data_IF_086447880096
#
_entry.id   IF_086447880096
#
_cell.length_a   1.000
_cell.length_b   1.000
_cell.length_c   1.000
_cell.angle_alpha   90.00
_cell.angle_beta   90.00
_cell.angle_gamma   90.00
#
_symmetry.space_group_name_H-M   'P 1'
#
loop_
_entity.id
_entity.type
_entity.pdbx_description
1 polymer ?
#
# COMPACT_ATOMS: atom_id res chain seq x y z
N UNK A 1 -34.34 28.71 -19.49
CA UNK A 1 -33.61 27.57 -18.37
C UNK A 1 -33.74 26.36 -18.45
N UNK A 2 -32.85 26.27 -19.65
CA UNK A 2 -32.70 24.79 -19.90
C UNK A 2 -31.04 24.11 -19.90
N UNK A 3 -30.36 25.23 -19.17
CA UNK A 3 -28.82 25.15 -19.38
C UNK A 3 -28.37 24.16 -17.86
N UNK A 4 -29.26 24.26 -16.31
CA UNK A 4 -28.28 23.62 -15.77
C UNK A 4 -28.51 22.30 -15.62
N UNK A 5 -29.97 21.85 -16.46
CA UNK A 5 -29.96 20.34 -16.21
C UNK A 5 -28.67 19.54 -17.33
N UNK A 6 -28.31 20.34 -18.07
CA UNK A 6 -26.97 19.81 -19.29
C UNK A 6 -25.93 19.29 -18.81
N UNK A 7 -25.52 20.03 -17.87
CA UNK A 7 -24.25 19.86 -17.34
C UNK A 7 -24.49 18.66 -16.51
N UNK A 8 -25.43 18.40 -15.58
CA UNK A 8 -25.40 17.22 -14.47
C UNK A 8 -25.37 15.87 -15.35
N UNK A 9 -25.47 15.91 -16.54
CA UNK A 9 -25.54 14.63 -17.52
C UNK A 9 -24.13 14.79 -17.84
N UNK A 10 -23.36 15.32 -18.24
CA UNK A 10 -21.95 15.22 -18.58
C UNK A 10 -21.35 15.19 -17.00
N UNK A 11 -21.35 15.65 -15.54
CA UNK A 11 -21.02 14.61 -14.50
C UNK A 11 -21.55 13.45 -14.41
N UNK A 12 -22.39 12.78 -14.92
CA UNK A 12 -22.75 11.38 -14.41
C UNK A 12 -22.41 10.34 -15.61
N UNK A 13 -21.74 10.96 -17.11
CA UNK A 13 -21.12 10.80 -17.52
C UNK A 13 -19.26 10.22 -17.29
N UNK A 14 -19.04 11.28 -16.55
CA UNK A 14 -17.04 10.93 -16.09
C UNK A 14 -17.07 10.29 -15.10
N UNK A 15 -17.94 9.55 -14.64
CA UNK A 15 -18.04 8.59 -13.21
C UNK A 15 -18.29 7.18 -13.41
N UNK A 16 -18.39 6.68 -14.78
CA UNK A 16 -18.44 5.29 -15.20
C UNK A 16 -17.41 4.94 -16.10
N UNK A 17 -16.43 4.90 -16.48
CA UNK A 17 -15.57 5.09 -17.58
C UNK A 17 -14.26 4.66 -17.15
N UNK A 18 -14.37 4.31 -15.70
CA UNK A 18 -12.90 3.02 -15.06
C UNK A 18 -13.38 1.48 -15.60
N UNK A 19 -12.43 1.00 -16.27
CA UNK A 19 -12.82 -0.56 -16.70
C UNK A 19 -13.23 -1.21 -15.17
N UNK A 20 -14.31 -2.05 -15.22
CA UNK A 20 -14.84 -2.89 -14.40
C UNK A 20 -13.02 -3.41 -13.31
N UNK A 21 -12.82 -3.37 -12.55
CA UNK A 21 -11.75 -4.25 -11.95
C UNK A 21 -12.60 -5.65 -12.00
N UNK A 22 -11.91 -6.70 -12.15
CA UNK A 22 -10.97 -7.16 -13.52
C UNK A 22 -11.10 -6.72 -14.49
N UNK A 23 -10.22 -5.92 -15.26
CA UNK A 23 -10.67 -5.80 -16.52
C UNK A 23 -10.64 -6.28 -17.54
N UNK A 24 -11.30 -6.12 -18.28
CA UNK A 24 -11.44 -6.98 -19.68
C UNK A 24 -10.29 -7.90 -20.59
N UNK A 25 -9.29 -6.47 -20.59
CA UNK A 25 -8.43 -7.01 -21.84
C UNK A 25 -6.98 -8.01 -20.36
N UNK A 26 -6.88 -9.52 -21.67
CA UNK A 26 -6.13 -10.70 -20.43
C UNK A 26 -4.59 -9.67 -19.57
N UNK A 27 -3.74 -8.80 -20.41
CA UNK A 27 -2.91 -7.92 -19.83
C UNK A 27 -3.32 -7.29 -18.87
N UNK A 28 -4.39 -6.08 -18.75
CA UNK A 28 -4.47 -5.32 -17.51
C UNK A 28 -5.33 -6.22 -16.20
N UNK A 29 -6.11 -7.13 -16.57
CA UNK A 29 -6.08 -7.99 -15.49
C UNK A 29 -4.92 -9.20 -14.95
N UNK A 30 -3.86 -9.73 -15.97
CA UNK A 30 -2.65 -10.12 -15.02
C UNK A 30 -2.34 -8.49 -14.22
N UNK A 31 -1.56 -7.73 -14.38
CA UNK A 31 -1.33 -6.58 -14.13
C UNK A 31 -2.14 -6.61 -12.87
N UNK A 32 -3.54 -6.46 -12.74
CA UNK A 32 -4.18 -6.27 -11.56
C UNK A 32 -3.93 -7.42 -10.40
N UNK A 33 -4.02 -8.49 -11.37
CA UNK A 33 -3.62 -9.79 -9.91
C UNK A 33 -1.80 -9.69 -9.33
N UNK A 34 -1.50 -9.17 -10.43
CA UNK A 34 0.13 -9.24 -10.17
C UNK A 34 0.20 -8.19 -8.90
N UNK A 35 -0.32 -6.75 -9.13
CA UNK A 35 -0.31 -5.50 -8.50
C UNK A 35 -0.77 -6.06 -6.76
N UNK A 36 -2.37 -7.08 -6.87
CA UNK A 36 -2.52 -7.36 -5.76
C UNK A 36 -1.77 -8.44 -4.65
N UNK A 37 -0.76 -9.59 -5.54
CA UNK A 37 -0.14 -10.42 -5.05
C UNK A 37 1.00 -9.65 -4.67
N UNK A 38 1.54 -8.47 -5.37
CA UNK A 38 3.01 -7.99 -4.84
C UNK A 38 2.53 -7.03 -3.41
N UNK A 39 1.23 -6.65 -3.28
CA UNK A 39 0.59 -5.54 -2.00
C UNK A 39 1.08 -6.52 -0.91
N UNK A 40 0.87 -8.49 -1.09
CA UNK A 40 0.28 -9.24 -0.49
C UNK A 40 2.23 -9.66 0.34
N UNK A 41 2.65 -10.07 -1.06
CA UNK A 41 4.11 -10.63 -0.89
C UNK A 41 5.05 -9.55 -0.48
N UNK A 42 5.08 -8.55 -0.98
CA UNK A 42 6.03 -7.38 -0.53
C UNK A 42 6.20 -7.38 1.24
N UNK A 43 5.45 -7.05 1.86
CA UNK A 43 5.74 -7.47 3.14
C UNK A 43 5.97 -8.67 3.73
N UNK A 44 5.48 -9.81 3.16
CA UNK A 44 6.05 -10.84 3.34
C UNK A 44 7.17 -11.42 3.51
N UNK A 45 8.43 -10.64 2.19
CA UNK A 45 9.17 -10.70 2.29
C UNK A 45 10.31 -9.98 3.44
N UNK A 46 9.72 -9.09 4.06
CA UNK A 46 10.00 -8.73 5.36
C UNK A 46 10.42 -9.78 6.23
N UNK A 47 9.78 -10.84 6.50
CA UNK A 47 10.05 -11.31 7.74
C UNK A 47 11.55 -12.16 7.72
N UNK A 48 12.46 -12.52 6.45
CA UNK A 48 13.47 -13.03 6.75
C UNK A 48 14.62 -11.48 7.91
N UNK A 49 14.12 -10.91 7.12
CA UNK A 49 14.71 -9.08 8.16
C UNK A 49 14.27 -9.48 9.43
N UNK A 50 13.07 -9.05 9.73
CA UNK A 50 12.07 -9.59 10.94
C UNK A 50 13.00 -10.66 12.21
N UNK A 51 12.95 -11.89 11.47
CA UNK A 51 13.69 -13.01 11.88
C UNK A 51 15.40 -12.52 12.30
N UNK A 52 15.93 -11.98 11.31
CA UNK A 52 17.45 -11.76 12.13
C UNK A 52 17.27 -10.83 13.29
N UNK A 53 16.39 -10.09 13.16
CA UNK A 53 16.34 -8.63 14.23
C UNK A 53 16.14 -9.71 15.37
N UNK A 54 15.09 -10.30 15.71
CA UNK A 54 14.00 -10.80 16.76
C UNK A 54 14.57 -12.00 17.02
N UNK A 55 14.98 -13.14 16.38
CA UNK A 55 15.24 -14.06 17.01
C UNK A 55 17.26 -14.42 17.00
N UNK A 56 18.08 -13.72 15.70
CA UNK A 56 19.61 -13.65 15.86
C UNK A 56 19.85 -12.77 16.93
N UNK A 57 19.10 -11.75 17.29
CA UNK A 57 19.16 -10.37 17.48
C UNK A 57 20.89 -9.65 16.97
N UNK A 58 20.65 -9.54 15.79
CA UNK A 58 21.53 -8.90 14.68
C UNK A 58 20.57 -8.17 14.04
N UNK A 59 20.61 -6.46 14.02
CA UNK A 59 19.89 -5.58 13.46
C UNK A 59 21.54 -4.89 13.07
N UNK A 60 22.53 -5.22 12.82
CA UNK A 60 23.89 -4.38 11.84
C UNK A 60 23.30 -4.26 10.54
N UNK A 61 23.94 -3.09 10.45
CA UNK A 61 23.56 -2.56 9.08
C UNK A 61 22.24 -1.79 8.66
N UNK A 62 20.89 -2.28 9.51
CA UNK A 62 19.98 -2.43 9.48
C UNK A 62 19.56 -0.55 10.12
N UNK A 63 18.79 0.34 8.89
CA UNK A 63 18.90 1.59 9.79
C UNK A 63 17.21 2.28 10.32
N UNK A 64 17.18 2.28 11.24
CA UNK A 64 15.75 1.88 11.69
C UNK A 64 14.97 3.79 11.42
N UNK A 65 15.76 4.87 11.50
CA UNK A 65 15.62 5.64 10.55
C UNK A 65 14.89 5.83 9.64
N UNK A 66 15.31 4.93 8.23
CA UNK A 66 15.08 4.11 6.71
C UNK A 66 13.77 3.62 7.05
N UNK A 67 13.98 2.62 8.11
CA UNK A 67 12.37 2.04 8.39
C UNK A 67 11.13 2.71 9.11
N UNK A 68 11.61 3.47 9.44
CA UNK A 68 10.28 4.96 10.05
C UNK A 68 10.33 6.22 9.57
N UNK A 69 11.01 5.94 8.71
CA UNK A 69 10.30 6.94 7.78
C UNK A 69 9.53 6.33 6.58
N UNK A 70 10.49 4.77 6.02
CA UNK A 70 8.82 4.44 5.34
C UNK A 70 7.53 3.74 5.72
N UNK A 71 7.64 3.78 7.17
CA UNK A 71 6.24 4.09 7.72
C UNK A 71 5.59 4.94 7.65
N UNK A 72 6.05 6.40 8.02
CA UNK A 72 5.60 6.98 7.73
C UNK A 72 5.18 8.09 6.23
N UNK A 73 5.91 7.51 5.04
CA UNK A 73 5.47 7.84 3.82
C UNK A 73 4.17 6.56 3.45
N UNK A 74 3.78 5.74 3.95
CA UNK A 74 2.95 5.10 4.27
C UNK A 74 1.59 5.54 4.63
N UNK A 75 1.57 6.78 5.41
CA UNK A 75 0.38 7.50 5.87
C UNK A 75 -0.40 8.18 4.58
N UNK A 76 0.19 8.57 3.84
CA UNK A 76 -0.44 9.86 2.89
C UNK A 76 -1.19 8.52 1.82
N UNK A 77 -0.72 7.24 1.71
CA UNK A 77 -1.07 6.20 0.74
C UNK A 77 -2.64 5.48 1.76
N UNK A 78 -2.28 5.28 2.81
CA UNK A 78 -3.46 4.66 3.78
C UNK A 78 -4.34 5.51 3.64
N UNK A 79 -4.27 6.95 4.13
CA UNK A 79 -5.72 8.42 3.67
C UNK A 79 -5.84 8.29 2.17
N UNK A 80 -5.10 8.24 1.26
CA UNK A 80 -5.77 7.67 0.22
C UNK A 80 -6.64 7.16 -0.02
N UNK A 81 -6.43 5.79 0.29
CA UNK A 81 -7.25 4.09 0.09
C UNK A 81 -8.39 4.52 1.11
N UNK A 82 -7.95 4.92 2.53
CA UNK A 82 -9.28 5.56 2.57
C UNK A 82 -10.40 6.37 2.43
N UNK A 83 -9.73 7.91 1.40
CA UNK A 83 -10.35 8.62 1.10
C UNK A 83 -11.34 8.17 0.02
N UNK A 84 -10.66 7.82 -0.91
CA UNK A 84 -10.97 6.99 -2.29
C UNK A 84 -12.23 5.80 -1.88
N UNK A 85 -11.96 4.82 -1.07
CA UNK A 85 -12.05 3.67 -0.77
C UNK A 85 -11.81 2.38 -1.47
N UNK A 86 -10.39 2.30 -1.66
CA UNK A 86 -9.79 1.42 -2.39
C UNK A 86 -9.28 0.76 -1.24
N UNK A 87 -9.95 -0.69 -0.78
CA UNK A 87 -9.81 -1.44 -0.05
C UNK A 87 -8.12 -2.45 -0.22
N UNK A 88 -7.83 -2.25 -1.45
CA UNK A 88 -6.67 -3.25 -1.75
C UNK A 88 -5.50 -2.03 -1.21
N UNK A 89 -5.27 -0.33 -1.64
CA UNK A 89 -4.57 -0.19 -1.39
C UNK A 89 -4.32 0.17 0.63
N UNK A 90 -5.07 0.29 0.97
CA UNK A 90 -5.59 0.61 1.87
C UNK A 90 -5.13 -0.36 3.31
N UNK A 91 -5.58 -1.68 2.86
CA UNK A 91 -4.74 -2.94 3.67
C UNK A 91 -3.44 -3.13 3.28
N UNK A 92 -2.81 -2.87 1.87
CA UNK A 92 -1.60 -3.20 1.55
C UNK A 92 -0.81 -1.89 2.40
N UNK A 93 -1.08 -0.41 2.42
CA UNK A 93 -0.35 0.22 3.29
C UNK A 93 -0.30 -0.03 4.62
N UNK A 94 -1.38 -0.21 5.00
CA UNK A 94 -1.49 -1.08 6.35
C UNK A 94 -0.43 -1.64 7.22
N UNK A 95 -0.79 -3.16 6.24
CA UNK A 95 0.28 -3.60 6.43
C UNK A 95 1.88 -3.81 6.17
N UNK A 96 2.28 -2.67 5.24
CA UNK A 96 3.59 -2.01 4.99
C UNK A 96 3.88 -1.22 6.18
N UNK A 97 2.84 -0.20 7.08
CA UNK A 97 3.15 0.15 7.72
C UNK A 97 3.63 -0.09 9.16
N UNK A 98 2.48 -1.36 9.38
CA UNK A 98 2.86 -2.31 10.60
C UNK A 98 4.45 -3.19 10.77
N UNK A 99 4.63 -3.41 9.51
CA UNK A 99 6.05 -4.74 9.00
C UNK A 99 6.81 -3.37 9.16
N UNK A 100 7.17 -2.25 8.34
CA UNK A 100 8.23 -1.12 8.68
C UNK A 100 8.27 -0.68 10.03
N UNK A 101 7.45 -0.01 11.19
CA UNK A 101 7.29 -0.05 12.45
C UNK A 101 8.02 -1.50 13.31
N UNK A 102 7.90 -2.62 12.70
CA UNK A 102 7.95 -3.76 13.50
C UNK A 102 9.80 -3.71 13.02
N UNK A 103 9.94 -4.05 12.35
CA UNK A 103 11.75 -3.76 11.56
C UNK A 103 12.72 -2.05 12.33
N UNK A 104 12.01 -0.86 12.15
CA UNK A 104 12.20 -0.07 13.07
C UNK A 104 12.35 -0.35 14.42
N UNK A 105 12.05 -0.20 15.27
CA UNK A 105 11.44 -0.98 16.68
C UNK A 105 12.59 -1.91 16.95
N UNK A 106 12.38 -3.40 16.01
CA UNK A 106 13.50 -4.23 16.85
C UNK A 106 15.23 -3.50 15.89
N UNK A 107 15.42 -2.50 15.20
CA UNK A 107 16.41 -2.22 14.78
C UNK A 107 16.89 -0.88 15.67
N UNK A 108 16.51 -0.66 16.50
CA UNK A 108 16.61 0.30 18.08
C UNK A 108 17.18 -0.58 18.95
N UNK A 109 16.31 -2.02 19.22
CA UNK A 109 16.70 -2.45 20.03
C UNK A 109 18.04 -3.50 20.48
N UNK A 110 18.02 -3.52 19.03
CA UNK A 110 19.11 -4.72 18.60
C UNK A 110 19.99 -4.10 17.63
N UNK A 111 20.07 -2.86 17.60
CA UNK A 111 21.16 -2.29 16.34
C UNK A 111 22.29 -1.80 17.04
N UNK A 112 22.55 -1.74 18.67
CA UNK A 112 23.76 -1.62 19.55
C UNK A 112 24.73 -2.33 19.52
#
# INVERSE_FOLDING_TARGET
MKSVLHHLHLRKRGAHNTEPFPSKNAGIRLLDNVATAAGVIGPVMALPQIYQIYFLHNAAGVSALSWTAFGILNIPFILYGFVHKDRLILRTYILWCAVNLTVAFGAVFYGS
#
